data_IF_234189908927
#
_entry.id   IF_234189908927
#
_cell.length_a   1.000
_cell.length_b   1.000
_cell.length_c   1.000
_cell.angle_alpha   90.00
_cell.angle_beta   90.00
_cell.angle_gamma   90.00
#
_symmetry.space_group_name_H-M   'P 1'
#
loop_
_entity.id
_entity.type
_entity.pdbx_description
1 polymer ?
#
# COMPACT_ATOMS: atom_id res chain seq x y z
N UNK A 1 -8.72 19.22 0.88
CA UNK A 1 -9.20 17.87 0.75
C UNK A 1 -7.78 16.87 1.36
N UNK A 2 -7.30 16.21 0.38
CA UNK A 2 -6.47 15.66 0.62
C UNK A 2 -5.11 16.08 2.19
N UNK A 3 -4.71 16.98 2.35
CA UNK A 3 -3.99 17.88 3.87
C UNK A 3 -5.25 17.50 4.93
N UNK A 4 -6.79 16.89 4.70
CA UNK A 4 -7.62 17.59 5.80
C UNK A 4 -7.72 15.49 5.78
N UNK A 5 -7.83 14.78 4.78
CA UNK A 5 -7.44 13.82 5.18
C UNK A 5 -5.96 13.15 5.91
N UNK A 6 -5.25 13.54 5.81
CA UNK A 6 -4.21 13.23 6.22
C UNK A 6 -4.06 13.80 8.16
N UNK A 7 -4.43 14.46 8.23
CA UNK A 7 -4.56 14.89 9.62
C UNK A 7 -5.76 14.09 10.06
N UNK A 8 -6.65 13.99 9.58
CA UNK A 8 -7.83 12.76 10.04
C UNK A 8 -7.20 11.24 10.60
N UNK A 9 -6.58 11.08 9.37
CA UNK A 9 -6.20 9.87 9.75
C UNK A 9 -4.85 9.63 10.77
N UNK A 10 -3.91 10.68 10.57
CA UNK A 10 -3.16 11.29 11.77
C UNK A 10 -3.86 11.05 13.24
N UNK A 11 -4.73 11.56 13.44
CA UNK A 11 -5.46 12.20 14.49
C UNK A 11 -6.01 10.65 15.19
N UNK A 12 -6.78 10.19 13.94
CA UNK A 12 -7.07 8.97 14.24
C UNK A 12 -6.41 7.58 14.60
N UNK A 13 -5.14 7.96 14.15
CA UNK A 13 -3.79 6.83 14.76
C UNK A 13 -3.54 5.81 13.41
N UNK A 14 -4.25 6.15 12.54
CA UNK A 14 -4.50 4.94 11.14
C UNK A 14 -3.04 4.64 10.56
N UNK A 15 -2.34 5.85 10.58
CA UNK A 15 -0.47 5.08 10.06
C UNK A 15 0.29 3.67 10.58
N UNK A 16 -0.14 3.92 11.94
CA UNK A 16 0.49 2.65 12.91
C UNK A 16 -0.10 1.43 12.04
N UNK A 17 -0.93 1.28 11.48
CA UNK A 17 -1.52 0.28 10.88
C UNK A 17 -0.64 -0.05 9.44
N UNK A 18 0.36 1.07 9.48
CA UNK A 18 1.76 0.79 8.01
C UNK A 18 3.00 0.85 8.53
N UNK A 19 3.74 0.23 8.17
CA UNK A 19 5.12 -0.13 7.98
C UNK A 19 5.84 1.03 7.20
N UNK A 20 7.55 1.18 6.73
CA UNK A 20 8.04 1.89 6.38
C UNK A 20 8.04 1.82 4.82
N UNK A 21 8.03 2.40 4.26
CA UNK A 21 8.77 2.19 2.64
C UNK A 21 9.45 3.54 2.05
N UNK A 22 10.08 3.09 0.61
CA UNK A 22 11.44 4.16 0.26
C UNK A 22 10.32 5.03 -0.77
N UNK A 23 10.45 5.85 -0.93
CA UNK A 23 9.88 6.58 -2.53
C UNK A 23 10.92 6.56 -3.60
N UNK A 24 11.89 5.95 -3.36
CA UNK A 24 12.79 5.38 -4.43
C UNK A 24 12.19 4.00 -5.29
N UNK A 25 11.45 4.27 -6.40
CA UNK A 25 11.26 3.37 -7.39
C UNK A 25 12.41 2.58 -7.97
N UNK A 26 12.30 0.73 -7.97
CA UNK A 26 13.17 0.26 -8.52
C UNK A 26 13.36 0.24 -9.71
N UNK A 27 12.21 0.55 -10.71
CA UNK A 27 12.69 0.49 -12.21
C UNK A 27 13.32 2.06 -12.69
N UNK A 28 13.07 3.32 -12.28
CA UNK A 28 13.31 4.42 -12.52
C UNK A 28 14.76 4.62 -11.52
N UNK A 29 14.99 4.29 -10.52
CA UNK A 29 16.07 4.47 -9.75
C UNK A 29 15.65 5.75 -9.35
N UNK A 30 14.79 6.46 -9.20
CA UNK A 30 14.85 7.82 -8.58
C UNK A 30 13.33 7.58 -7.94
N UNK A 31 13.35 8.56 -7.11
CA UNK A 31 12.04 8.93 -6.50
C UNK A 31 10.93 9.16 -6.94
N UNK A 32 9.92 8.93 -6.85
CA UNK A 32 8.47 8.83 -7.05
C UNK A 32 8.02 9.99 -6.49
N UNK A 33 8.31 10.80 -5.45
CA UNK A 33 7.85 12.50 -5.18
C UNK A 33 8.82 13.08 -4.47
N UNK A 34 9.11 14.41 -4.94
CA UNK A 34 10.18 15.22 -4.29
C UNK A 34 10.21 15.01 -2.98
N UNK A 35 11.62 15.46 -2.32
CA UNK A 35 11.94 15.84 -1.19
C UNK A 35 11.01 16.69 -0.62
N UNK A 36 10.95 17.33 -0.97
CA UNK A 36 9.70 18.90 -0.35
C UNK A 36 8.41 18.40 -0.02
N UNK A 37 7.80 17.65 -1.13
CA UNK A 37 6.45 16.73 -1.40
C UNK A 37 6.48 15.72 -0.39
N UNK A 38 7.63 15.18 -0.58
CA UNK A 38 7.70 13.81 1.13
C UNK A 38 8.18 14.74 2.31
N UNK A 39 8.68 15.89 2.89
CA UNK A 39 8.82 16.32 3.65
C UNK A 39 7.25 16.75 4.37
N UNK A 40 6.38 17.63 2.71
CA UNK A 40 5.16 17.94 3.55
C UNK A 40 4.50 16.65 3.77
N UNK A 41 4.12 16.04 3.17
CA UNK A 41 3.29 15.14 3.77
C UNK A 41 3.29 14.51 5.46
N UNK A 42 5.11 14.16 5.30
CA UNK A 42 4.77 13.69 6.87
C UNK A 42 4.89 14.77 7.64
N UNK A 43 5.26 16.18 7.75
CA UNK A 43 4.64 17.24 8.30
C UNK A 43 3.12 17.69 8.61
N UNK A 44 2.36 16.94 7.48
CA UNK A 44 1.28 17.19 7.94
C UNK A 44 0.85 15.89 8.81
N UNK A 45 1.17 14.66 8.88
CA UNK A 45 0.69 14.19 9.86
C UNK A 45 1.12 13.73 10.85
N UNK A 46 2.40 15.06 11.01
CA UNK A 46 3.41 14.89 12.38
C UNK A 46 4.13 13.68 12.84
N UNK A 47 4.64 12.70 11.68
CA UNK A 47 5.26 11.21 11.20
C UNK A 47 6.56 11.51 11.50
N UNK A 48 7.15 11.80 12.18
CA UNK A 48 9.39 11.95 12.00
C UNK A 48 9.54 10.80 10.72
N UNK A 49 9.98 11.17 9.72
CA UNK A 49 10.76 10.15 8.78
C UNK A 49 11.59 10.80 8.36
N UNK A 50 12.82 10.36 7.60
CA UNK A 50 14.17 10.70 6.50
C UNK A 50 13.89 10.33 5.07
N UNK A 51 13.77 10.93 4.58
CA UNK A 51 14.45 10.69 3.59
C UNK A 51 15.33 10.02 2.54
N UNK A 52 15.03 9.29 2.25
CA UNK A 52 13.71 8.76 1.09
C UNK A 52 12.79 7.60 1.70
N UNK A 53 12.88 7.20 3.48
CA UNK A 53 12.32 6.32 4.03
C UNK A 53 11.27 6.97 4.73
N UNK A 54 9.96 6.67 4.46
CA UNK A 54 8.86 7.63 5.69
C UNK A 54 7.82 6.12 5.55
N UNK A 55 6.80 6.60 5.72
CA UNK A 55 5.58 6.02 6.23
C UNK A 55 4.60 5.32 5.22
N UNK A 56 4.66 4.18 4.90
CA UNK A 56 4.30 3.38 3.86
C UNK A 56 2.73 3.92 3.16
N UNK A 57 2.17 4.17 4.15
CA UNK A 57 0.34 4.54 4.00
C UNK A 57 0.80 6.09 3.06
N UNK A 58 1.84 7.30 4.44
CA UNK A 58 1.75 8.10 3.21
C UNK A 58 2.24 8.34 2.29
N UNK A 59 3.37 7.47 1.77
CA UNK A 59 3.86 7.59 0.86
C UNK A 59 3.41 6.44 -0.78
N UNK A 60 2.40 5.64 -0.37
CA UNK A 60 1.63 5.11 -1.78
C UNK A 60 0.28 5.41 -1.87
N UNK A 61 -0.10 5.56 -0.44
CA UNK A 61 -1.90 6.05 -0.32
C UNK A 61 -1.85 7.59 -0.89
N UNK A 62 -1.22 8.65 -0.25
CA UNK A 62 -1.05 9.94 -0.48
C UNK A 62 -0.01 10.29 -1.83
N UNK A 63 1.02 10.20 -1.18
CA UNK A 63 2.63 10.67 -2.25
C UNK A 63 2.11 9.96 -4.02
N UNK A 64 1.52 8.73 -4.30
CA UNK A 64 1.09 8.30 -5.18
C UNK A 64 0.22 9.65 -6.34
N UNK A 65 -0.73 9.95 -5.61
CA UNK A 65 -1.67 10.43 -6.37
C UNK A 65 -0.70 12.25 -6.48
N UNK A 66 0.17 12.41 -6.10
CA UNK A 66 1.04 13.85 -6.53
C UNK A 66 2.14 13.04 -7.37
N UNK A 67 2.44 11.85 -7.53
CA UNK A 67 3.77 11.39 -8.34
C UNK A 67 2.96 11.57 -10.30
N UNK A 68 4.13 12.55 -10.35
CA UNK A 68 3.72 12.97 -12.23
C UNK A 68 5.05 11.43 -12.77
N UNK A 69 5.71 11.02 -12.44
CA UNK A 69 6.77 9.64 -12.48
C UNK A 69 5.81 8.61 -13.63
N UNK A 70 6.50 8.52 -14.50
CA UNK A 70 5.94 7.33 -15.59
C UNK A 70 7.01 6.05 -15.48
N UNK A 71 6.25 5.10 -15.11
CA UNK A 71 7.14 3.52 -14.98
C UNK A 71 6.64 2.61 -16.12
N UNK A 72 7.41 1.73 -16.29
CA UNK A 72 6.76 0.47 -17.38
C UNK A 72 5.33 0.11 -17.14
N UNK A 73 4.83 0.09 -16.06
CA UNK A 73 3.17 -0.06 -15.32
C UNK A 73 2.35 1.07 -15.77
N UNK A 74 3.01 2.10 -16.42
CA UNK A 74 1.94 3.87 -15.88
C UNK A 74 2.37 4.12 -15.07
N UNK A 75 1.27 5.11 -14.38
CA UNK A 75 1.56 6.22 -13.79
C UNK A 75 0.90 5.62 -11.91
N UNK A 76 1.97 6.19 -11.43
CA UNK A 76 1.73 5.51 -9.84
C UNK A 76 0.12 5.59 -9.41
N UNK A 77 -0.66 7.21 -9.69
CA UNK A 77 -2.03 7.31 -9.47
C UNK A 77 -3.00 6.42 -9.96
N UNK A 78 -2.55 5.79 -10.82
CA UNK A 78 -3.40 4.71 -11.76
C UNK A 78 -3.90 3.91 -11.29
N UNK A 79 -3.18 3.15 -10.16
CA UNK A 79 -3.30 2.45 -8.99
C UNK A 79 -4.76 2.75 -8.79
N UNK A 80 -4.81 4.12 -8.19
CA UNK A 80 -5.82 4.26 -7.39
C UNK A 80 -7.05 4.90 -7.91
N UNK A 81 -6.86 5.46 -9.25
CA UNK A 81 -7.63 6.35 -9.61
C UNK A 81 -8.72 5.37 -11.38
N UNK A 82 -8.03 3.91 -11.22
CA UNK A 82 -8.63 3.74 -12.38
C UNK A 82 -9.08 2.25 -11.63
N UNK A 83 -9.43 2.44 -10.49
CA UNK A 83 -10.42 1.35 -9.54
C UNK A 83 -10.34 0.26 -9.88
N UNK A 84 -8.78 -0.36 -10.34
CA UNK A 84 -8.37 -1.74 -10.49
C UNK A 84 -8.42 -2.90 -9.18
N UNK A 85 -7.75 -1.87 -8.31
CA UNK A 85 -7.49 -2.07 -6.88
C UNK A 85 -8.87 -2.70 -5.97
N UNK A 86 -9.86 -1.76 -6.21
CA UNK A 86 -10.98 -1.65 -5.54
C UNK A 86 -11.80 -2.93 -6.23
N UNK A 87 -11.86 -2.94 -7.94
CA UNK A 87 -12.64 -4.54 -8.09
C UNK A 87 -11.64 -5.67 -7.91
N UNK A 88 -10.68 -5.51 -8.04
CA UNK A 88 -9.46 -6.81 -7.26
C UNK A 88 -9.54 -7.33 -5.98
N UNK A 89 -10.39 -6.16 -5.00
CA UNK A 89 -10.90 -6.23 -3.99
C UNK A 89 -12.49 -6.32 -3.44
N UNK A 90 -13.03 -6.73 -4.83
CA UNK A 90 -14.19 -6.78 -4.63
C UNK A 90 -15.26 -5.56 -4.21
N UNK A 91 -14.86 -4.15 -4.52
CA UNK A 91 -15.46 -3.31 -3.63
C UNK A 91 -15.67 -2.74 -5.19
N UNK A 92 -16.89 -1.84 -5.06
CA UNK A 92 -16.60 -0.82 -6.34
C UNK A 92 -16.03 0.26 -6.57
N UNK A 93 -15.80 0.39 -7.80
CA UNK A 93 -15.13 0.98 -8.51
C UNK A 93 -14.06 2.18 -7.87
N UNK A 94 -14.74 3.01 -7.41
CA UNK A 94 -14.73 4.39 -6.48
C UNK A 94 -14.27 4.62 -5.09
N UNK A 95 -14.34 2.79 -4.86
CA UNK A 95 -13.73 3.16 -3.15
C UNK A 95 -12.40 3.41 -2.74
N UNK A 96 -11.51 3.79 -3.36
CA UNK A 96 -10.39 4.40 -3.12
C UNK A 96 -10.11 5.75 -3.85
N UNK A 97 -11.07 6.76 -4.18
CA UNK A 97 -10.54 7.71 -4.81
C UNK A 97 -10.27 8.73 -3.92
N UNK A 98 -9.95 10.10 -4.17
CA UNK A 98 -9.56 10.66 -3.46
C UNK A 98 -11.07 11.57 -2.64
N UNK A 99 -12.00 11.75 -4.10
CA UNK A 99 -13.16 12.38 -3.75
C UNK A 99 -14.34 11.67 -3.91
N UNK A 100 -14.51 10.57 -3.41
CA UNK A 100 -14.98 9.25 -3.15
C UNK A 100 -16.48 10.04 -1.80
N UNK A 101 -17.68 10.25 -2.18
CA UNK A 101 -18.02 10.38 -1.34
C UNK A 101 -19.02 9.17 -0.77
N UNK A 102 -19.10 8.38 0.40
CA UNK A 102 -19.80 7.81 1.12
C UNK A 102 -21.25 7.93 1.03
N UNK A 103 -22.41 7.36 -0.03
CA UNK A 103 -23.49 8.24 -0.06
C UNK A 103 -24.56 7.68 1.24
N UNK A 104 -24.00 7.19 2.10
CA UNK A 104 -24.29 6.36 3.29
C UNK A 104 -23.70 7.53 4.41
N UNK A 105 -22.87 8.00 4.61
CA UNK A 105 -21.89 8.85 5.48
C UNK A 105 -21.06 10.11 5.06
N UNK A 106 -21.69 10.77 4.33
CA UNK A 106 -20.74 11.54 3.50
C UNK A 106 -19.64 11.86 4.04
N UNK A 107 -17.92 12.05 3.84
CA UNK A 107 -17.06 12.20 4.09
C UNK A 107 -16.69 11.50 5.35
N UNK A 108 -17.02 10.58 6.01
CA UNK A 108 -16.69 10.04 7.39
C UNK A 108 -15.38 8.91 7.07
N UNK A 109 -15.48 8.71 6.10
CA UNK A 109 -13.49 7.96 5.69
C UNK A 109 -12.85 8.11 4.43
N UNK A 110 -12.14 8.23 4.90
CA UNK A 110 -10.40 8.74 4.12
C UNK A 110 -10.07 7.47 3.43
N UNK A 111 -9.36 8.07 2.31
CA UNK A 111 -8.77 7.07 1.41
C UNK A 111 -8.10 5.62 2.19
N UNK A 112 -6.86 5.99 2.74
CA UNK A 112 -6.02 5.38 3.83
C UNK A 112 -6.95 4.09 4.63
N UNK A 113 -7.82 4.96 5.48
CA UNK A 113 -9.06 4.32 6.18
C UNK A 113 -9.56 3.08 5.08
N UNK A 114 -10.56 3.26 3.64
CA UNK A 114 -10.82 2.85 3.57
C UNK A 114 -9.40 1.27 2.22
N UNK A 115 -9.11 1.66 1.94
CA UNK A 115 -7.60 0.45 1.51
C UNK A 115 -7.02 -0.20 3.12
N UNK A 116 -7.21 0.50 4.11
CA UNK A 116 -6.44 -0.57 5.02
C UNK A 116 -7.65 -1.33 5.88
N UNK A 117 -8.70 -1.07 6.22
CA UNK A 117 -10.28 -1.55 6.32
C UNK A 117 -10.41 -3.12 5.18
N UNK A 118 -10.03 -2.51 3.96
CA UNK A 118 -9.92 -3.66 2.96
C UNK A 118 -8.74 -5.04 2.99
N UNK A 119 -7.31 -4.33 2.98
CA UNK A 119 -6.47 -5.27 2.98
C UNK A 119 -5.54 -5.26 4.12
N UNK A 120 -5.80 -5.20 5.16
CA UNK A 120 -5.09 -5.82 6.22
C UNK A 120 -5.95 -7.06 6.98
N UNK A 121 -7.02 -6.94 7.25
CA UNK A 121 -7.78 -8.17 7.34
C UNK A 121 -7.13 -9.50 6.12
N UNK A 122 -6.96 -9.03 5.13
CA UNK A 122 -6.16 -10.39 4.18
C UNK A 122 -5.00 -10.72 4.45
N UNK A 123 -3.96 -9.93 5.12
CA UNK A 123 -2.73 -10.37 5.64
C UNK A 123 -2.66 -10.95 7.56
N UNK A 124 -3.77 -10.33 8.05
CA UNK A 124 -3.75 -11.35 9.50
C UNK A 124 -4.39 -12.40 9.31
N UNK A 125 -5.19 -12.75 8.62
CA UNK A 125 -6.27 -13.97 8.47
C UNK A 125 -6.64 -14.06 6.92
N UNK A 126 -5.48 -14.63 6.17
CA UNK A 126 -5.84 -14.84 4.54
C UNK A 126 -6.51 -16.40 4.66
N UNK A 127 -7.82 -15.90 3.33
CA UNK A 127 -8.40 -16.60 3.02
C UNK A 127 -8.19 -17.96 2.35
N UNK A 128 -9.04 -19.11 3.11
CA UNK A 128 -8.11 -20.53 2.56
C UNK A 128 -8.36 -20.30 1.34
N UNK A 129 -9.78 -20.46 0.61
CA UNK A 129 -10.46 -20.29 -0.73
C UNK A 129 -9.83 -19.29 -1.36
N UNK A 130 -9.61 -19.29 -2.83
CA UNK A 130 -9.48 -17.90 -3.29
C UNK A 130 -8.17 -16.98 -3.29
N UNK A 131 -7.22 -17.43 -2.07
CA UNK A 131 -6.10 -16.54 -2.29
C UNK A 131 -4.81 -17.50 -1.95
N UNK A 132 -3.90 -16.86 -2.71
CA UNK A 132 -2.38 -17.68 -2.50
C UNK A 132 -1.77 -16.35 -1.60
N UNK A 133 -0.78 -16.82 -0.82
CA UNK A 133 -0.13 -16.68 -0.15
C UNK A 133 1.74 -17.11 -0.13
N UNK A 134 2.06 -16.06 0.21
CA UNK A 134 4.07 -16.83 0.48
C UNK A 134 4.10 -15.53 1.61
N UNK A 135 5.09 -15.88 2.37
CA UNK A 135 5.48 -15.95 3.85
C UNK A 135 7.52 -16.16 3.64
N UNK A 136 8.01 -15.26 4.08
CA UNK A 136 9.60 -14.98 4.06
C UNK A 136 9.58 -14.34 5.38
N UNK A 137 10.88 -14.68 5.97
CA UNK A 137 11.39 -14.11 6.70
C UNK A 137 13.03 -13.46 6.11
N UNK A 138 12.87 -12.26 6.19
CA UNK A 138 13.98 -11.19 5.20
C UNK A 138 14.29 -10.09 6.37
N UNK A 139 15.66 -10.26 7.01
CA UNK A 139 16.49 -9.57 8.13
C UNK A 139 15.98 -9.63 8.96
N UNK A 140 15.39 -10.57 9.33
CA UNK A 140 14.92 -10.90 10.73
C UNK A 140 13.50 -10.39 10.88
N UNK A 141 12.92 -9.77 10.11
CA UNK A 141 11.36 -9.53 10.26
C UNK A 141 10.46 -10.13 9.32
N UNK A 142 9.57 -10.58 10.05
CA UNK A 142 8.44 -11.61 9.18
C UNK A 142 7.83 -10.70 7.97
N UNK A 143 7.98 -11.20 6.46
CA UNK A 143 6.90 -10.41 5.45
C UNK A 143 5.82 -11.40 4.93
N UNK A 144 4.92 -11.00 4.78
CA UNK A 144 3.83 -11.74 3.71
C UNK A 144 2.97 -11.27 2.42
N UNK A 145 3.06 -11.88 1.78
CA UNK A 145 2.38 -11.41 0.29
C UNK A 145 0.99 -12.28 0.79
N UNK A 146 0.25 -11.75 -0.27
CA UNK A 146 -1.22 -12.27 -0.65
C UNK A 146 -2.07 -11.86 -2.09
N UNK A 147 -2.12 -12.59 -2.38
CA UNK A 147 -2.75 -12.60 -3.93
C UNK A 147 -4.34 -12.73 -3.82
N UNK A 148 -5.59 -11.87 -3.63
CA UNK A 148 -6.79 -12.12 -3.61
C UNK A 148 -7.60 -12.07 -5.00
N UNK A 149 -8.15 -13.01 -5.69
CA UNK A 149 -8.84 -12.67 -6.80
C UNK A 149 -10.25 -13.02 -6.55
N UNK A 150 -11.33 -11.90 -6.48
CA UNK A 150 -12.67 -12.17 -6.66
C UNK A 150 -13.24 -13.03 -8.24
N UNK A 151 -14.15 -14.35 -8.07
CA UNK A 151 -14.44 -14.61 -9.60
C UNK A 151 -14.61 -13.86 -10.39
N UNK A 152 -15.47 -12.73 -10.36
CA UNK A 152 -15.70 -11.48 -11.49
C UNK A 152 -14.90 -10.61 -11.53
N UNK A 153 -13.59 -10.89 -11.39
CA UNK A 153 -12.89 -9.52 -11.50
C UNK A 153 -11.11 -10.22 -12.57
N UNK A 154 -10.88 -9.24 -13.83
CA UNK A 154 -9.94 -9.67 -14.06
C UNK A 154 -8.90 -9.12 -13.63
N UNK A 155 -8.69 -8.75 -12.64
CA UNK A 155 -8.00 -8.38 -11.55
C UNK A 155 -7.57 -8.67 -10.57
N UNK A 156 -6.16 -9.51 -9.75
CA UNK A 156 -6.34 -9.97 -8.42
C UNK A 156 -5.56 -8.91 -7.90
N UNK A 157 -5.26 -8.61 -6.27
CA UNK A 157 -5.34 -7.60 -5.33
C UNK A 157 -4.10 -8.31 -4.81
N UNK A 158 -2.43 -7.86 -4.75
CA UNK A 158 -1.07 -7.97 -4.09
C UNK A 158 -1.50 -7.15 -2.96
N UNK A 159 -1.58 -7.91 -1.67
CA UNK A 159 -1.46 -7.34 -0.34
C UNK A 159 -0.02 -7.64 -0.23
N UNK A 160 0.64 -6.22 0.11
CA UNK A 160 2.15 -7.12 1.24
C UNK A 160 1.83 -6.66 2.39
N UNK A 161 2.86 -6.84 3.59
CA UNK A 161 2.98 -6.67 4.42
C UNK A 161 4.38 -6.89 5.49
N UNK A 162 4.52 -6.45 6.32
CA UNK A 162 6.00 -6.53 7.26
C UNK A 162 4.93 -7.11 8.82
N UNK A 163 5.44 -8.17 9.76
CA UNK A 163 5.59 -7.97 10.76
C UNK A 163 6.80 -7.70 11.76
N UNK A 164 6.85 -6.50 12.27
CA UNK A 164 8.13 -6.44 12.99
C UNK A 164 8.25 -6.91 14.54
N UNK A 165 7.61 -8.13 15.00
CA UNK A 165 7.10 -8.64 16.33
C UNK A 165 6.17 -8.10 16.89
N UNK A 166 5.30 -7.91 16.47
CA UNK A 166 3.59 -7.08 17.51
C UNK A 166 2.91 -6.98 16.53
N UNK A 167 2.45 -7.81 15.07
CA UNK A 167 1.47 -7.72 14.69
C UNK A 167 1.82 -7.28 12.94
N UNK A 168 0.94 -7.93 11.97
CA UNK A 168 1.26 -7.30 10.59
C UNK A 168 0.56 -5.99 10.44
N UNK A 169 2.17 -5.35 9.56
CA UNK A 169 1.29 -3.85 9.00
C UNK A 169 1.35 -4.30 7.60
N UNK A 170 0.47 -2.84 6.82
CA UNK A 170 1.25 -3.28 5.23
C UNK A 170 1.61 -2.24 4.98
N UNK A 171 2.72 -2.57 4.24
CA UNK A 171 3.08 -2.05 3.36
C UNK A 171 2.47 -1.43 1.93
N UNK A 172 2.35 -2.21 0.77
CA UNK A 172 1.71 -2.15 0.15
C UNK A 172 0.77 -2.29 -0.43
N UNK A 173 -0.47 -2.15 -1.59
CA UNK A 173 -0.89 -3.16 -2.22
C UNK A 173 -1.11 -2.25 -3.60
N UNK A 174 -1.49 -3.53 -4.46
CA UNK A 174 -2.04 -3.03 -5.99
C UNK A 174 -2.48 -3.73 -6.86
N UNK A 175 -3.70 -3.71 -7.99
CA UNK A 175 -3.66 -4.78 -8.74
C UNK A 175 -2.92 -5.35 -9.81
N UNK A 176 -3.12 -6.68 -10.23
CA UNK A 176 -2.26 -7.43 -11.08
C UNK A 176 -3.31 -8.08 -11.73
N UNK A 177 -2.89 -7.84 -13.29
CA UNK A 177 -3.98 -8.71 -14.57
C UNK A 177 -3.36 -10.48 -15.00
N UNK A 178 -1.99 -9.97 -14.61
CA UNK A 178 -0.68 -11.22 -14.80
C UNK A 178 -1.14 -12.32 -13.73
N UNK A 179 -1.06 -14.08 -13.53
CA UNK A 179 -0.90 -14.57 -13.32
C UNK A 179 0.13 -14.79 -11.98
N UNK A 180 0.16 -14.41 -10.47
CA UNK A 180 0.78 -14.13 -9.63
C UNK A 180 1.64 -15.19 -9.53
N UNK A 181 1.50 -17.05 -10.00
CA UNK A 181 2.47 -17.82 -9.51
C UNK A 181 3.86 -17.96 -9.57
N UNK A 182 4.29 -16.81 -11.09
CA UNK A 182 5.71 -16.88 -11.00
C UNK A 182 6.13 -15.21 -10.21
N UNK A 183 5.63 -14.65 -9.63
CA UNK A 183 5.99 -13.74 -8.71
C UNK A 183 5.97 -14.26 -7.30
N UNK A 184 4.77 -15.17 -6.75
CA UNK A 184 4.89 -15.92 -5.65
C UNK A 184 6.09 -16.59 -5.86
N UNK A 185 6.79 -17.63 -6.53
CA UNK A 185 7.47 -18.38 -6.41
C UNK A 185 8.49 -17.67 -6.23
N UNK A 186 8.70 -16.48 -7.13
CA UNK A 186 9.93 -15.55 -7.72
C UNK A 186 10.55 -15.19 -5.66
N UNK A 187 9.78 -14.53 -5.29
CA UNK A 187 9.77 -13.71 -3.59
C UNK A 187 10.08 -15.19 -2.79
N UNK A 188 9.55 -16.47 -2.55
CA UNK A 188 9.37 -17.25 -1.82
C UNK A 188 11.12 -17.61 -2.23
N UNK A 189 11.49 -17.81 -3.26
CA UNK A 189 12.80 -18.51 -4.12
C UNK A 189 14.10 -17.72 -3.79
N UNK A 190 13.88 -16.64 -3.90
CA UNK A 190 14.59 -15.31 -3.27
C UNK A 190 14.61 -14.27 -2.21
N UNK A 191 13.81 -14.49 -0.98
CA UNK A 191 13.23 -13.63 -0.11
C UNK A 191 14.14 -12.30 -0.02
N UNK A 192 13.51 -11.44 -0.05
CA UNK A 192 13.96 -9.61 -0.06
C UNK A 192 13.09 -8.66 0.50
N UNK A 193 13.20 -7.87 1.15
CA UNK A 193 12.08 -6.51 0.98
C UNK A 193 11.86 -6.12 -0.58
N UNK A 194 10.45 -5.90 -0.79
CA UNK A 194 9.96 -5.97 -1.95
C UNK A 194 8.92 -4.77 -2.16
N UNK A 195 8.86 -4.31 -3.53
CA UNK A 195 7.84 -3.01 -3.45
C UNK A 195 7.63 -2.34 -2.94
N UNK A 196 9.28 -1.25 -2.53
CA UNK A 196 9.79 -0.04 -2.09
C UNK A 196 9.68 -0.79 -0.34
N UNK A 197 9.08 -1.88 -0.30
CA UNK A 197 9.30 -2.06 1.74
C UNK A 197 10.89 -1.44 1.95
N UNK A 198 10.77 -0.74 3.62
CA UNK A 198 11.84 -0.62 4.16
C UNK A 198 11.76 -0.67 5.42
N UNK A 199 12.40 -1.56 6.39
CA UNK A 199 13.08 -1.60 7.47
C UNK A 199 13.74 -0.51 8.00
N UNK A 200 13.01 0.10 8.98
CA UNK A 200 14.11 0.99 9.99
C UNK A 200 15.37 0.13 10.64
N UNK A 201 16.55 0.19 10.64
CA UNK A 201 17.75 -0.20 11.08
C UNK A 201 17.75 0.25 12.94
N UNK A 202 17.36 -0.97 13.61
CA UNK A 202 17.02 -0.18 15.34
C UNK A 202 18.81 -0.22 16.00
N UNK A 203 19.62 0.21 14.93
CA UNK A 203 20.94 0.02 15.48
C UNK A 203 21.40 1.36 16.18
#
# INVERSE_FOLDING_TARGET
>A
MMEEYIRQDAAAGRFASWTHSTVIDEYIQGPIIERDTFAKLHALADIPARFPVGNAGLIHVYGYWLSAVHTPFGYKRDRWSQGHLAAALGQPRESFWLDYVDSVAPGSSTPLQRVTDACLPLLQAPPAAGARTADALVEGVFTRVVVTRPQNSPYSALVYGIDPGDGMRLVTTFPISEDPSALLSDFSATPSLRWNAAVLDNR
#
